data_IF_107847042938
#
_entry.id   IF_107847042938
#
_cell.length_a   1.000
_cell.length_b   1.000
_cell.length_c   1.000
_cell.angle_alpha   90.00
_cell.angle_beta   90.00
_cell.angle_gamma   90.00
#
_symmetry.space_group_name_H-M   'P 1'
#
loop_
_entity.id
_entity.type
_entity.pdbx_description
1 polymer ?
#
# COMPACT_ATOMS: atom_id res chain seq x y z
N UNK A 1 7.03 9.46 -43.23
CA UNK A 1 5.67 8.89 -43.14
C UNK A 1 5.40 7.57 -42.58
N UNK A 2 4.89 7.19 -41.34
CA UNK A 2 4.19 7.49 -40.22
C UNK A 2 4.44 6.43 -39.60
N UNK A 3 5.40 6.28 -38.63
CA UNK A 3 4.97 6.50 -37.06
C UNK A 3 3.78 5.46 -36.95
N UNK A 4 4.31 4.30 -35.83
CA UNK A 4 2.96 3.66 -35.11
C UNK A 4 3.75 2.52 -34.97
N UNK A 5 3.77 1.74 -33.36
CA UNK A 5 4.11 2.12 -32.01
C UNK A 5 4.22 1.05 -30.91
N UNK A 6 4.78 2.48 -30.21
CA UNK A 6 5.53 2.14 -29.13
C UNK A 6 4.71 1.35 -28.09
N UNK A 7 5.31 0.15 -27.74
CA UNK A 7 4.76 -0.37 -26.33
C UNK A 7 5.88 -0.98 -26.01
N UNK A 8 6.95 -0.60 -25.50
CA UNK A 8 8.15 -0.96 -24.69
C UNK A 8 6.96 -1.01 -23.37
N UNK A 9 7.13 -2.47 -22.85
CA UNK A 9 6.57 -2.88 -21.69
C UNK A 9 7.49 -2.85 -20.40
N UNK A 10 7.57 -1.53 -20.12
CA UNK A 10 8.30 -1.26 -19.14
C UNK A 10 8.21 -2.01 -17.70
N UNK A 11 9.21 -2.69 -17.67
CA UNK A 11 8.87 -3.96 -16.65
C UNK A 11 9.45 -3.09 -15.25
N UNK A 12 8.20 -2.53 -14.79
CA UNK A 12 8.34 -2.01 -13.42
C UNK A 12 8.80 -2.83 -12.57
N UNK A 13 10.20 -2.14 -11.95
CA UNK A 13 11.34 -2.73 -11.01
C UNK A 13 10.16 -2.21 -10.01
N UNK A 14 9.55 -3.24 -9.15
CA UNK A 14 8.35 -3.06 -8.58
C UNK A 14 9.21 -2.41 -6.96
N UNK A 15 9.46 -1.29 -6.76
CA UNK A 15 10.18 -0.29 -5.48
C UNK A 15 9.40 -1.33 -4.44
N UNK A 16 9.92 -1.75 -3.65
CA UNK A 16 9.64 -2.68 -2.26
C UNK A 16 8.70 -1.67 -1.38
N UNK A 17 7.68 -1.53 -0.76
CA UNK A 17 7.27 -1.00 0.06
C UNK A 17 7.88 -1.32 1.40
N UNK A 18 9.06 -1.17 1.58
CA UNK A 18 9.46 -2.05 3.42
C UNK A 18 9.34 -0.26 4.63
N UNK A 19 8.86 -0.93 5.69
CA UNK A 19 8.36 -0.29 6.91
C UNK A 19 9.65 -0.13 7.73
N UNK A 20 9.93 1.31 8.38
CA UNK A 20 10.91 1.31 9.28
C UNK A 20 10.33 0.40 10.61
N UNK A 21 10.98 0.47 11.53
CA UNK A 21 11.11 -0.40 12.85
C UNK A 21 9.42 0.20 13.64
N UNK A 22 9.52 1.76 13.71
CA UNK A 22 8.48 2.30 14.59
C UNK A 22 7.24 2.31 13.77
N UNK A 23 6.71 2.05 12.48
CA UNK A 23 6.14 2.27 11.11
C UNK A 23 4.95 0.60 11.78
N UNK A 24 6.38 -0.31 11.48
CA UNK A 24 6.32 -1.62 11.29
C UNK A 24 5.38 -1.60 12.96
N UNK A 25 5.82 -1.52 14.13
CA UNK A 25 5.14 -1.78 15.27
C UNK A 25 3.41 -0.97 15.32
N UNK A 26 3.39 0.04 14.77
CA UNK A 26 2.12 0.78 14.70
C UNK A 26 1.02 0.30 13.40
N UNK A 27 1.48 -0.08 12.08
CA UNK A 27 1.65 -0.92 11.78
C UNK A 27 0.94 -2.29 12.09
N UNK A 28 1.29 -2.90 13.12
CA UNK A 28 1.22 -4.77 13.21
C UNK A 28 -0.58 -4.55 13.70
N UNK A 29 -1.19 -3.70 14.17
CA UNK A 29 -2.39 -4.46 14.87
C UNK A 29 -3.28 -3.88 13.43
N UNK A 30 -3.19 -3.04 12.91
CA UNK A 30 -4.23 -3.21 11.13
C UNK A 30 -3.82 -4.39 10.30
N UNK A 31 -2.63 -5.08 10.69
CA UNK A 31 -1.99 -6.17 9.15
C UNK A 31 -2.88 -7.42 10.25
N UNK A 32 -2.75 -7.22 11.52
CA UNK A 32 -3.97 -8.71 12.16
C UNK A 32 -5.17 -8.51 12.00
N UNK A 33 -6.24 -7.21 11.19
CA UNK A 33 -7.16 -7.09 10.73
C UNK A 33 -8.15 -6.24 11.74
N UNK A 34 -7.63 -5.45 12.98
CA UNK A 34 -7.97 -4.64 14.13
C UNK A 34 -8.52 -3.40 13.26
N UNK A 35 -9.50 -2.64 13.76
CA UNK A 35 -9.37 -1.55 13.19
C UNK A 35 -8.78 -0.69 14.57
N UNK A 36 -7.34 0.64 13.93
CA UNK A 36 -7.30 1.23 15.01
C UNK A 36 -7.23 2.72 14.31
N UNK A 37 -6.75 3.43 15.14
CA UNK A 37 -6.44 4.95 14.71
C UNK A 37 -4.81 5.09 15.03
N UNK A 38 -4.35 5.10 13.62
CA UNK A 38 -2.76 5.45 14.01
C UNK A 38 -2.09 6.80 13.73
N UNK A 39 -1.65 7.12 14.75
CA UNK A 39 -1.50 8.27 15.71
C UNK A 39 0.23 8.49 15.56
N UNK A 40 1.10 9.35 14.20
CA UNK A 40 2.14 9.18 13.79
C UNK A 40 2.67 11.02 13.42
N UNK A 41 3.33 11.36 14.09
CA UNK A 41 3.70 12.79 13.49
C UNK A 41 3.78 13.19 12.07
N UNK A 42 3.69 14.40 11.85
CA UNK A 42 3.77 14.94 10.51
C UNK A 42 4.93 14.84 10.12
N UNK A 43 5.76 14.39 8.62
CA UNK A 43 6.69 13.68 8.18
C UNK A 43 6.80 12.41 8.61
N UNK A 44 6.39 11.93 9.72
CA UNK A 44 6.55 10.20 9.90
C UNK A 44 6.14 9.25 8.80
N UNK A 45 5.82 9.43 7.96
CA UNK A 45 4.92 8.50 6.46
C UNK A 45 3.80 7.87 7.46
N UNK A 46 3.11 8.27 7.52
CA UNK A 46 1.50 7.93 7.62
C UNK A 46 1.11 7.50 6.34
N UNK A 47 1.32 8.39 5.44
CA UNK A 47 0.45 7.63 4.13
C UNK A 47 1.46 6.55 3.86
N UNK A 48 2.51 5.80 3.88
CA UNK A 48 3.67 4.81 3.82
C UNK A 48 2.98 3.95 4.11
N UNK A 49 2.55 3.84 5.38
CA UNK A 49 1.80 3.01 6.34
C UNK A 49 0.50 2.40 6.10
N UNK A 50 -0.15 3.76 5.85
CA UNK A 50 -1.47 3.38 4.64
C UNK A 50 -1.38 2.34 3.41
N UNK A 51 -0.63 2.60 2.88
CA UNK A 51 -0.06 2.13 1.21
C UNK A 51 0.22 0.72 1.76
N UNK A 52 1.36 0.81 2.73
CA UNK A 52 1.54 -1.25 3.01
C UNK A 52 0.83 -1.63 3.80
N UNK A 53 -0.20 -1.00 4.41
CA UNK A 53 -1.74 -2.17 5.21
C UNK A 53 -2.42 -2.37 3.47
N UNK A 54 -2.59 -1.32 2.78
CA UNK A 54 -3.54 -1.66 1.87
C UNK A 54 -2.74 -2.48 1.01
N UNK A 55 -1.79 -2.48 0.44
CA UNK A 55 -0.78 -3.46 -0.35
C UNK A 55 -1.05 -4.90 0.93
N UNK A 56 -0.78 -5.08 1.84
CA UNK A 56 -0.92 -6.29 2.55
C UNK A 56 -2.32 -7.25 3.17
N UNK A 57 -3.28 -6.34 3.00
CA UNK A 57 -4.84 -6.62 2.83
C UNK A 57 -5.02 -7.22 0.98
N UNK A 58 -4.83 -6.28 0.24
CA UNK A 58 -5.33 -7.03 -1.08
C UNK A 58 -4.43 -8.26 -1.33
N UNK A 59 -2.68 -8.10 -0.76
CA UNK A 59 -2.08 -9.57 -1.30
C UNK A 59 -2.85 -10.71 -0.48
N UNK A 60 -3.43 -9.99 0.69
CA UNK A 60 -4.23 -11.52 1.88
C UNK A 60 -5.07 -12.06 0.94
N UNK A 61 -6.14 -10.79 0.37
CA UNK A 61 -7.45 -11.40 -0.29
C UNK A 61 -7.01 -12.24 -1.15
N UNK A 62 -6.30 -11.64 -2.09
CA UNK A 62 -5.78 -12.59 -3.29
C UNK A 62 -5.14 -14.02 -3.07
N UNK A 63 -4.47 -13.89 -1.62
CA UNK A 63 -4.34 -15.48 -1.87
C UNK A 63 -5.39 -16.22 -0.96
N UNK A 64 -6.23 -15.10 -0.56
CA UNK A 64 -7.38 -16.23 -0.48
C UNK A 64 -8.60 -16.01 -0.96
N UNK A 65 -8.27 -16.10 -2.03
CA UNK A 65 -9.05 -16.32 -3.51
C UNK A 65 -10.20 -15.44 -3.82
N UNK A 66 -10.14 -13.88 -2.47
CA UNK A 66 -11.41 -13.51 -2.49
C UNK A 66 -11.63 -12.21 -3.37
N UNK A 67 -12.12 -11.33 -3.37
CA UNK A 67 -12.00 -10.17 -3.41
C UNK A 67 -11.73 -8.87 -2.45
N UNK A 68 -10.68 -7.98 -2.37
CA UNK A 68 -10.37 -7.05 -1.69
C UNK A 68 -10.61 -5.86 -2.49
N UNK A 69 -11.40 -4.73 -1.54
CA UNK A 69 -11.43 -3.25 -1.83
C UNK A 69 -10.86 -2.44 -1.18
N UNK A 70 -10.11 -1.43 -0.94
CA UNK A 70 -9.63 -0.24 -0.53
C UNK A 70 -10.13 1.10 -0.47
N UNK A 71 -10.78 1.74 -0.05
CA UNK A 71 -11.50 3.23 0.12
C UNK A 71 -10.43 4.40 1.19
N UNK A 72 -9.43 5.44 0.14
CA UNK A 72 -8.65 6.36 1.00
C UNK A 72 -9.56 7.36 0.95
N UNK A 73 -9.97 8.21 2.04
CA UNK A 73 -10.56 9.12 2.07
C UNK A 73 -9.69 10.48 2.32
N UNK A 74 -9.63 11.11 2.11
CA UNK A 74 -9.11 12.37 2.66
C UNK A 74 -9.86 13.56 2.09
N UNK A 75 -9.76 15.04 2.84
CA UNK A 75 -10.10 15.88 3.43
C UNK A 75 -9.82 17.00 2.98
N UNK A 76 -9.06 17.10 1.37
CA UNK A 76 -8.86 18.61 0.66
C UNK A 76 -8.53 17.88 -0.87
#
# INVERSE_FOLDING_TARGET
DVAESVATARSQEKAEIVLRDYQTDVARPALEGKNIIICLPTGRGKTRVAVYITKKHLDNRRAEKQSGKVVVLVNK
#
